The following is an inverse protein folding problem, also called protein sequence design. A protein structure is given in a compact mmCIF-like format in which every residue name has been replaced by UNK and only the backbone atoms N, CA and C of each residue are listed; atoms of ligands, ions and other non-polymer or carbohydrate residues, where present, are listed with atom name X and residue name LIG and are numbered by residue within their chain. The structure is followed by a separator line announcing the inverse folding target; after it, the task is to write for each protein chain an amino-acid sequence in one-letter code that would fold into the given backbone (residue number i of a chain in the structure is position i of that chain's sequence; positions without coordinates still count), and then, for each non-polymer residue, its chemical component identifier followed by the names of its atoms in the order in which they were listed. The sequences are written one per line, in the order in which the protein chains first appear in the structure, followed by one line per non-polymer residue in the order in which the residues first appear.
data_IF_186602912428
#
_entry.id   IF_186602912428
#
_cell.length_a   1.000
_cell.length_b   1.000
_cell.length_c   1.000
_cell.angle_alpha   90.00
_cell.angle_beta   90.00
_cell.angle_gamma   90.00
#
_symmetry.space_group_name_H-M   'P 1'
#
loop_
_entity.id
_entity.type
_entity.pdbx_description
1 polymer ?
#
# COMPACT_ATOMS: atom_id res chain seq x y z
N UNK A 1 -17.28 -9.00 -15.82
CA UNK A 1 -16.87 -7.92 -15.34
C UNK A 1 -16.11 -7.75 -14.57
N UNK A 2 -14.93 -7.19 -15.09
CA UNK A 2 -13.29 -7.36 -14.27
C UNK A 2 -13.71 -6.06 -13.08
N UNK A 3 -13.91 -6.26 -11.78
CA UNK A 3 -13.82 -5.64 -10.62
C UNK A 3 -12.23 -5.09 -10.59
N UNK A 4 -12.30 -4.12 -11.80
CA UNK A 4 -11.19 -3.13 -11.37
C UNK A 4 -11.10 -2.21 -10.32
N UNK A 5 -11.06 -2.31 -9.34
CA UNK A 5 -10.44 -1.75 -7.80
C UNK A 5 -9.62 -0.62 -8.85
N UNK A 6 -10.86 0.26 -9.09
CA UNK A 6 -10.31 1.67 -9.54
C UNK A 6 -9.22 2.70 -8.12
N UNK A 7 -8.21 2.53 -9.15
CA UNK A 7 -7.15 3.06 -8.33
C UNK A 7 -7.33 4.37 -9.56
N UNK A 8 -7.66 5.43 -8.98
CA UNK A 8 -7.74 6.89 -9.52
C UNK A 8 -7.26 7.77 -8.85
N UNK A 9 -5.81 7.77 -9.27
CA UNK A 9 -4.62 8.82 -8.58
C UNK A 9 -3.10 8.20 -9.41
N UNK A 10 -3.39 8.28 -10.82
CA UNK A 10 -2.00 8.10 -11.44
C UNK A 10 -1.50 9.65 -11.60
N UNK A 11 -1.14 10.16 -10.34
CA UNK A 11 0.06 11.74 -10.85
C UNK A 11 1.19 10.96 -11.97
N UNK A 12 1.08 10.21 -12.23
CA UNK A 12 2.50 9.78 -13.28
C UNK A 12 2.20 8.93 -14.19
N UNK A 13 1.93 8.99 -15.40
CA UNK A 13 1.66 8.24 -16.45
C UNK A 13 3.14 6.61 -16.02
N UNK A 14 1.94 5.75 -16.83
CA UNK A 14 3.20 3.90 -16.36
C UNK A 14 4.78 4.73 -16.40
N UNK A 15 4.84 4.61 -17.99
CA UNK A 15 6.20 5.56 -18.67
C UNK A 15 7.21 6.04 -17.96
N UNK A 16 6.34 7.20 -17.46
CA UNK A 16 6.95 8.42 -16.70
C UNK A 16 7.61 7.46 -15.04
N UNK A 17 6.64 7.13 -14.38
CA UNK A 17 6.81 6.03 -13.42
C UNK A 17 7.99 5.07 -13.56
N UNK A 18 8.11 4.62 -14.53
CA UNK A 18 9.70 3.71 -14.76
C UNK A 18 10.23 4.43 -15.02
N UNK A 19 10.63 5.97 -15.65
CA UNK A 19 11.57 6.75 -15.60
C UNK A 19 11.96 6.97 -14.69
N UNK A 20 11.08 7.63 -13.91
CA UNK A 20 11.10 8.05 -12.26
C UNK A 20 12.27 6.86 -10.90
N UNK A 21 11.71 5.98 -11.27
CA UNK A 21 12.32 4.31 -10.79
C UNK A 21 13.51 4.90 -10.88
N UNK A 22 14.01 4.73 -12.17
CA UNK A 22 15.55 4.35 -13.07
C UNK A 22 16.08 5.97 -12.37
N UNK A 23 15.58 6.28 -12.20
CA UNK A 23 16.91 7.72 -12.07
C UNK A 23 16.95 8.20 -10.39
N UNK A 24 15.87 7.58 -9.64
CA UNK A 24 15.82 8.10 -8.13
C UNK A 24 14.83 6.78 -7.26
N UNK A 25 14.74 6.96 -5.96
CA UNK A 25 14.26 6.44 -5.22
C UNK A 25 12.67 6.93 -4.88
N UNK A 26 11.87 6.03 -5.04
CA UNK A 26 10.33 6.58 -4.30
C UNK A 26 10.30 6.35 -2.78
N UNK A 27 9.31 7.39 -2.36
CA UNK A 27 9.13 7.09 -0.94
C UNK A 27 7.84 5.72 -0.91
N UNK A 28 8.28 5.66 0.02
CA UNK A 28 7.04 3.92 0.35
C UNK A 28 6.68 4.46 1.95
N UNK A 29 5.38 3.85 2.39
CA UNK A 29 4.67 3.70 3.68
C UNK A 29 4.28 2.09 3.46
N UNK A 30 4.70 1.45 4.94
CA UNK A 30 4.40 0.21 4.93
C UNK A 30 3.82 0.22 6.41
N UNK A 31 2.70 -0.23 6.86
CA UNK A 31 1.86 0.09 7.77
C UNK A 31 1.73 -1.44 7.68
N UNK A 32 1.69 -1.62 9.35
CA UNK A 32 1.46 -2.96 9.88
C UNK A 32 0.52 -3.33 10.56
N UNK A 33 -1.00 -3.68 10.13
CA UNK A 33 -2.10 -4.06 11.46
C UNK A 33 -1.58 -4.92 12.28
N UNK A 34 -2.44 -4.74 13.50
CA UNK A 34 -1.94 -4.91 14.77
C UNK A 34 -3.45 -4.79 15.56
N UNK A 35 -4.13 -6.08 16.06
CA UNK A 35 -4.37 -6.10 17.16
C UNK A 35 -3.50 -5.64 18.87
N UNK A 36 -4.33 -5.17 19.16
CA UNK A 36 -3.83 -5.01 20.92
C UNK A 36 -4.55 -5.55 21.92
N UNK A 37 -4.16 -5.97 22.93
CA UNK A 37 -4.78 -5.76 24.49
C UNK A 37 -5.09 -4.57 25.24
N UNK A 38 -5.94 -4.62 25.89
CA UNK A 38 -5.85 -3.23 27.22
C UNK A 38 -4.68 -2.62 27.53
N UNK A 39 -3.37 -3.19 27.68
CA UNK A 39 -2.11 -2.83 28.26
C UNK A 39 -1.35 -2.62 26.57
N UNK A 40 -1.96 -2.71 25.41
CA UNK A 40 -1.49 -1.79 23.98
C UNK A 40 -0.34 -3.17 23.64
N UNK A 41 -0.14 -4.49 24.47
CA UNK A 41 0.22 -5.50 23.71
C UNK A 41 -0.07 -5.69 22.49
N UNK A 42 0.79 -6.40 21.52
CA UNK A 42 0.23 -6.58 20.04
C UNK A 42 0.05 -8.21 20.21
N UNK A 43 -1.40 -8.56 20.05
CA UNK A 43 -1.96 -9.76 20.12
C UNK A 43 -2.14 -10.66 18.55
N UNK A 44 -2.05 -9.57 17.41
CA UNK A 44 -2.69 -10.06 16.31
C UNK A 44 -1.61 -9.57 15.69
N UNK A 45 -1.40 -10.18 14.28
CA UNK A 45 -0.64 -9.05 12.94
C UNK A 45 -1.46 -9.49 11.99
N UNK A 46 -2.06 -8.21 11.28
CA UNK A 46 -2.71 -8.42 9.95
C UNK A 46 -1.86 -8.19 8.96
N UNK A 47 -2.58 -9.35 7.57
CA UNK A 47 -1.52 -9.53 6.57
C UNK A 47 -2.49 -10.15 5.44
N UNK A 48 -2.65 -8.88 4.51
CA UNK A 48 -3.56 -9.40 3.05
C UNK A 48 -2.69 -10.23 2.33
N UNK A 49 -3.71 -11.07 2.15
CA UNK A 49 -3.60 -12.16 1.47
C UNK A 49 -3.64 -12.01 -0.42
N UNK A 50 -2.13 -11.81 -1.14
CA UNK A 50 -2.69 -11.51 -2.70
C UNK A 50 -2.46 -13.12 -3.63
N UNK A 51 -2.65 -12.63 -4.91
CA UNK A 51 -2.37 -13.55 -5.84
C UNK A 51 -1.14 -12.21 -6.58
N UNK A 52 -0.28 -13.48 -6.64
CA UNK A 52 0.93 -12.69 -7.93
C UNK A 52 0.67 -12.80 -8.68
N UNK A 53 1.17 -11.96 -10.19
CA UNK A 53 1.01 -12.15 -11.41
C UNK A 53 0.94 -13.33 -12.13
N UNK A 54 2.38 -14.47 -11.58
CA UNK A 54 2.52 -15.50 -11.55
C UNK A 54 1.69 -16.70 -11.41
N UNK A 55 0.93 -16.55 -10.01
CA UNK A 55 -0.31 -17.43 -9.81
C UNK A 55 -0.05 -17.85 -8.21
N UNK A 56 0.92 -17.37 -8.20
CA UNK A 56 1.60 -17.74 -6.47
C UNK A 56 0.23 -16.42 -5.65
N UNK A 57 0.31 -17.38 -4.13
CA UNK A 57 -0.01 -16.87 -3.31
C UNK A 57 1.05 -16.41 -2.18
N UNK A 58 0.73 -15.48 -1.88
CA UNK A 58 1.44 -14.29 -1.38
C UNK A 58 0.96 -13.79 0.12
N UNK A 59 1.26 -13.02 1.39
CA UNK A 59 0.95 -12.14 2.06
C UNK A 59 1.73 -11.14 2.28
N UNK A 60 1.50 -9.63 2.27
CA UNK A 60 1.80 -8.33 2.43
C UNK A 60 1.16 -7.31 3.35
N UNK A 61 1.53 -6.67 3.68
CA UNK A 61 1.34 -5.72 4.67
C UNK A 61 0.79 -4.30 3.80
N UNK A 62 -0.03 -3.43 4.32
CA UNK A 62 -0.47 -2.47 3.33
C UNK A 62 0.74 -1.54 3.00
N UNK A 63 0.96 -1.29 1.73
CA UNK A 63 2.09 -0.71 1.36
C UNK A 63 1.89 -0.33 0.02
N UNK A 64 2.45 1.30 -0.08
CA UNK A 64 2.16 2.37 -1.29
C UNK A 64 3.25 3.50 -1.18
N UNK A 65 2.86 3.87 -2.05
CA UNK A 65 3.76 5.33 -2.37
C UNK A 65 3.41 6.09 -1.46
N UNK A 66 4.41 7.70 -1.48
CA UNK A 66 3.70 8.50 -0.64
C UNK A 66 3.68 9.47 -2.19
N UNK A 67 2.56 10.48 -2.69
CA UNK A 67 2.52 11.28 -3.45
C UNK A 67 3.37 12.91 -3.22
N UNK A 68 3.76 13.05 -4.73
CA UNK A 68 3.92 14.27 -4.17
C UNK A 68 3.12 15.74 -3.50
N UNK A 69 3.58 16.43 -2.35
CA UNK A 69 3.20 17.20 -1.45
C UNK A 69 2.22 16.94 -0.56
N UNK A 70 2.21 14.73 -0.39
CA UNK A 70 1.42 14.03 0.77
C UNK A 70 2.23 13.73 1.65
N UNK A 71 1.37 14.50 2.49
CA UNK A 71 2.42 13.88 4.04
C UNK A 71 1.78 12.37 4.55
N UNK A 72 3.17 12.12 5.19
CA UNK A 72 3.82 10.35 4.93
C UNK A 72 2.36 10.13 5.74
N UNK A 73 1.85 10.74 7.01
CA UNK A 73 0.43 10.06 8.06
C UNK A 73 -0.59 10.39 6.80
N UNK A 74 -0.61 10.91 6.18
CA UNK A 74 -2.29 11.33 5.17
C UNK A 74 -2.05 10.43 3.96
N UNK A 75 -0.79 9.89 3.60
CA UNK A 75 -0.41 8.56 2.62
C UNK A 75 -0.67 7.07 3.81
N UNK A 76 -0.24 7.13 5.08
CA UNK A 76 -0.51 5.92 5.51
C UNK A 76 -2.49 5.88 5.63
N UNK A 77 -3.18 6.83 5.95
CA UNK A 77 -4.43 6.74 5.97
C UNK A 77 -4.84 6.24 5.01
N UNK A 78 -4.62 6.81 3.56
CA UNK A 78 -4.99 6.42 2.18
C UNK A 78 -4.59 5.30 1.88
N UNK A 79 -3.88 4.60 1.86
CA UNK A 79 -3.37 3.18 2.19
C UNK A 79 -4.02 2.05 3.30
N UNK A 80 -4.33 2.72 4.16
CA UNK A 80 -5.00 1.94 5.26
C UNK A 80 -6.36 1.59 5.08
N UNK A 81 -7.64 2.50 4.60
CA UNK A 81 -8.65 2.97 3.97
C UNK A 81 -8.91 2.22 2.49
N UNK A 82 -7.52 2.41 1.25
CA UNK A 82 -8.06 1.63 0.44
C UNK A 82 -8.47 -0.09 0.75
N UNK A 83 -6.89 -0.38 1.44
CA UNK A 83 -6.57 -2.13 1.34
C UNK A 83 -7.62 -2.07 2.71
N UNK A 84 -8.25 -1.90 3.58
CA UNK A 84 -9.24 -2.26 4.76
C UNK A 84 -10.46 -1.77 4.98
N UNK A 85 -10.93 -0.82 4.57
CA UNK A 85 -11.97 -0.55 4.50
C UNK A 85 -12.13 0.74 5.32
#
# INVERSE_FOLDING_TARGET
MTNDTETDVAWLSEEDMAVTRSRMPIVYVDAVPVRVDSNGNVTKVGMLLRVAPDGNISRTFISGRVLYGERVRDALLRHCEKDLG
#
